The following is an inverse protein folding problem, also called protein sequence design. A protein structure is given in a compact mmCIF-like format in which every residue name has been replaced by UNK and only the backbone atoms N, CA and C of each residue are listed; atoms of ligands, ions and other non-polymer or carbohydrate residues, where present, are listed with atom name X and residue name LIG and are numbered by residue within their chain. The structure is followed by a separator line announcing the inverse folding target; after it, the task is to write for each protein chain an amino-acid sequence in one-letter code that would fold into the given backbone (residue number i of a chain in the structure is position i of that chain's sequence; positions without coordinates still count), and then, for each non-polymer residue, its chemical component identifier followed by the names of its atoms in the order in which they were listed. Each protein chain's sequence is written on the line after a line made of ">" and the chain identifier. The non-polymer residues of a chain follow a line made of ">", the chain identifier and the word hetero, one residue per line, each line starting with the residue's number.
data_IF_806723102156
#
_entry.id   IF_806723102156
#
_cell.length_a   1.000
_cell.length_b   1.000
_cell.length_c   1.000
_cell.angle_alpha   90.00
_cell.angle_beta   90.00
_cell.angle_gamma   90.00
#
_symmetry.space_group_name_H-M   'P 1'
#
loop_
_entity.id
_entity.type
_entity.pdbx_description
1 polymer ?
#
# COMPACT_ATOMS: atom_id res chain seq x y z
N UNK A 1 14.44 -1.24 -24.42
CA UNK A 1 14.37 -1.13 -23.51
C UNK A 1 14.36 0.08 -23.23
N UNK A 2 13.64 1.46 -22.82
CA UNK A 2 13.97 2.67 -22.55
C UNK A 2 13.99 2.75 -21.05
N UNK A 3 14.91 2.77 -20.52
CA UNK A 3 15.22 2.64 -19.04
C UNK A 3 14.26 3.96 -18.53
N UNK A 4 13.25 3.61 -17.54
CA UNK A 4 12.87 5.29 -16.97
C UNK A 4 13.63 6.06 -16.25
N UNK A 5 13.71 7.25 -17.43
CA UNK A 5 14.15 8.37 -16.85
C UNK A 5 13.52 9.37 -16.33
N UNK A 6 13.39 9.28 -14.87
CA UNK A 6 12.82 9.83 -14.10
C UNK A 6 13.64 11.32 -14.23
N UNK A 7 13.15 12.48 -14.51
CA UNK A 7 13.59 13.91 -14.73
C UNK A 7 14.03 14.57 -13.08
N UNK A 8 14.80 15.07 -12.59
CA UNK A 8 15.24 15.61 -11.32
C UNK A 8 14.03 16.52 -11.35
N UNK A 9 13.22 16.47 -10.14
CA UNK A 9 12.15 17.76 -9.96
C UNK A 9 10.92 17.42 -10.17
N UNK A 10 10.88 16.27 -11.03
CA UNK A 10 8.88 16.57 -10.68
C UNK A 10 8.30 15.40 -9.48
N UNK A 11 7.65 16.11 -8.61
CA UNK A 11 7.27 15.74 -7.36
C UNK A 11 6.66 14.92 -7.03
N UNK A 12 6.51 13.92 -6.81
CA UNK A 12 5.76 12.51 -6.51
C UNK A 12 4.29 12.94 -6.39
N UNK A 13 3.55 12.82 -6.81
CA UNK A 13 1.85 13.41 -6.07
C UNK A 13 2.45 13.20 -4.67
N UNK A 14 1.96 14.26 -3.81
CA UNK A 14 1.65 13.80 -2.31
C UNK A 14 1.58 12.45 -1.93
N UNK A 15 2.48 11.35 -1.42
CA UNK A 15 1.88 10.65 -0.53
C UNK A 15 1.04 10.47 0.67
N UNK A 16 0.23 9.78 1.52
CA UNK A 16 -0.37 10.08 2.48
C UNK A 16 0.52 10.17 3.50
N UNK A 17 0.48 11.42 4.21
CA UNK A 17 1.68 11.65 4.88
C UNK A 17 2.16 10.27 5.77
N UNK A 18 2.40 9.16 5.59
CA UNK A 18 2.31 8.01 5.96
C UNK A 18 3.81 7.40 6.32
N UNK A 19 4.66 7.56 7.04
CA UNK A 19 6.10 6.95 7.09
C UNK A 19 5.56 5.44 6.93
N UNK A 20 4.52 4.78 6.96
CA UNK A 20 4.64 3.36 6.82
C UNK A 20 4.26 2.76 5.20
N UNK A 21 5.09 2.08 4.31
CA UNK A 21 5.12 1.78 3.17
C UNK A 21 5.33 0.08 3.14
N UNK A 22 4.84 -0.73 2.73
CA UNK A 22 5.26 -1.99 2.15
C UNK A 22 4.26 -2.04 0.77
N UNK A 23 4.88 -3.38 0.14
CA UNK A 23 4.16 -3.76 -0.91
C UNK A 23 4.59 -2.90 -1.98
N UNK A 24 5.80 -2.53 -2.28
CA UNK A 24 6.01 -0.86 -3.16
C UNK A 24 6.13 -2.13 -4.65
N UNK A 25 4.87 -1.62 -5.85
CA UNK A 25 5.13 -2.35 -6.88
C UNK A 25 4.89 -1.48 -8.29
N UNK A 26 5.02 -1.18 -9.46
CA UNK A 26 4.45 -0.78 -10.09
C UNK A 26 3.21 -1.40 -11.24
N UNK A 27 2.27 -1.12 -11.22
CA UNK A 27 1.16 -1.63 -11.96
C UNK A 27 0.96 -0.70 -12.64
N UNK A 28 0.66 -0.99 -14.57
CA UNK A 28 0.20 -0.20 -15.12
C UNK A 28 -1.15 -0.72 -15.75
N UNK A 29 -2.18 0.57 -16.21
CA UNK A 29 -3.45 0.24 -16.40
C UNK A 29 -3.46 0.37 -18.28
N UNK A 30 -4.53 0.43 -19.09
CA UNK A 30 -4.13 0.15 -20.29
C UNK A 30 -3.86 1.06 -21.13
N UNK A 31 -3.91 2.74 -20.70
CA UNK A 31 -3.53 3.89 -20.93
C UNK A 31 -2.58 4.18 -20.18
N UNK A 32 -1.90 3.94 -19.29
CA UNK A 32 -1.06 5.07 -18.26
C UNK A 32 -0.42 3.73 -16.86
N UNK A 33 0.35 4.59 -16.48
CA UNK A 33 1.19 3.91 -15.32
C UNK A 33 1.28 4.11 -14.28
N UNK A 34 1.21 3.85 -13.42
CA UNK A 34 1.42 4.00 -11.85
C UNK A 34 2.22 3.43 -10.49
N UNK A 35 2.33 3.26 -9.50
CA UNK A 35 2.09 2.50 -8.77
C UNK A 35 1.30 2.25 -7.46
N UNK A 36 1.42 0.91 -6.67
CA UNK A 36 0.76 0.93 -5.49
C UNK A 36 1.41 0.20 -4.33
N UNK A 37 1.43 0.65 -3.16
CA UNK A 37 1.99 0.48 -2.41
C UNK A 37 1.06 -0.31 -1.07
N UNK A 38 0.90 -0.72 -0.08
CA UNK A 38 0.06 -1.11 1.37
C UNK A 38 1.21 0.06 2.44
N UNK A 39 -0.20 0.69 2.84
CA UNK A 39 0.12 1.47 3.94
C UNK A 39 -0.77 1.38 5.14
N UNK A 40 -0.87 2.54 6.10
CA UNK A 40 -1.68 3.24 6.95
C UNK A 40 -1.53 4.29 7.74
N UNK A 41 -2.49 4.93 7.98
CA UNK A 41 -2.66 6.34 7.91
C UNK A 41 -3.03 6.86 9.57
N UNK A 42 -1.50 6.91 10.14
CA UNK A 42 -2.03 7.24 11.31
C UNK A 42 -1.86 8.18 12.38
N UNK A 43 -2.65 8.66 13.51
CA UNK A 43 -2.56 9.69 14.09
C UNK A 43 -2.34 9.61 15.28
N UNK A 44 -1.52 8.53 16.01
CA UNK A 44 -1.03 8.12 16.85
C UNK A 44 0.25 6.94 16.92
N UNK A 45 0.74 6.55 18.10
CA UNK A 45 1.05 5.21 17.52
C UNK A 45 0.50 4.11 17.65
N UNK A 46 0.00 3.69 17.00
CA UNK A 46 -1.10 2.65 17.12
C UNK A 46 -0.63 1.69 16.41
N UNK A 47 -1.25 0.42 16.71
CA UNK A 47 -0.42 -1.20 16.01
C UNK A 47 -1.21 -0.90 14.10
N UNK A 48 0.48 -1.60 13.41
CA UNK A 48 -0.62 -1.83 11.68
C UNK A 48 -1.42 -3.30 12.26
N UNK A 49 -2.83 -2.82 11.45
CA UNK A 49 -4.01 -3.72 11.63
C UNK A 49 -4.85 -3.47 10.60
N UNK A 50 -5.72 -4.80 10.58
CA UNK A 50 -6.99 -5.25 9.65
C UNK A 50 -7.92 -3.60 9.29
N UNK A 51 -8.18 -2.98 9.91
CA UNK A 51 -9.43 -2.14 9.80
C UNK A 51 -8.79 -0.81 9.20
N UNK A 52 -7.21 -0.85 9.33
CA UNK A 52 -6.97 0.86 9.07
C UNK A 52 -5.95 0.47 7.81
N UNK A 53 -5.50 -0.93 7.24
CA UNK A 53 -4.68 -0.70 6.32
C UNK A 53 -5.12 -1.05 4.37
N UNK A 54 -4.42 -0.28 4.20
CA UNK A 54 -5.16 -0.14 2.58
C UNK A 54 -4.32 0.15 2.03
N UNK A 55 -4.62 -0.42 0.66
CA UNK A 55 -3.91 -0.57 -0.54
C UNK A 55 -3.95 0.72 -1.69
N UNK A 56 -3.09 1.32 -1.65
CA UNK A 56 -3.05 2.94 -1.96
C UNK A 56 -2.21 2.69 -3.70
N UNK A 57 -3.05 3.05 -4.61
CA UNK A 57 -2.48 2.70 -6.25
C UNK A 57 -2.23 5.03 -6.68
N UNK A 58 -1.45 5.29 -6.97
CA UNK A 58 -1.23 6.80 -7.37
C UNK A 58 -0.74 6.24 -8.86
N UNK A 59 -1.48 7.11 -9.96
CA UNK A 59 -1.27 6.96 -11.48
C UNK A 59 -1.52 7.93 -12.63
N UNK A 60 -1.15 8.05 -13.72
CA UNK A 60 -1.08 9.01 -14.28
C UNK A 60 -1.34 8.39 -16.03
N UNK A 61 -2.63 9.02 -16.74
CA UNK A 61 -2.35 8.53 -18.06
C UNK A 61 -1.43 8.99 -18.85
N UNK A 62 -0.81 8.38 -20.04
CA UNK A 62 0.34 7.99 -21.10
C UNK A 62 0.40 9.41 -21.80
N UNK A 63 -1.10 10.31 -21.68
CA UNK A 63 -0.85 11.49 -22.34
C UNK A 63 -0.65 12.58 -20.55
N UNK A 64 -0.89 12.39 -19.88
CA UNK A 64 -0.18 13.27 -18.52
C UNK A 64 -1.45 14.30 -18.26
N UNK A 65 -2.53 13.71 -18.60
CA UNK A 65 -3.96 14.66 -18.71
C UNK A 65 -4.65 14.35 -17.39
N UNK A 66 -4.87 13.22 -17.03
CA UNK A 66 -5.30 12.61 -16.02
C UNK A 66 -4.43 11.93 -14.63
N UNK A 67 -5.11 11.79 -13.73
CA UNK A 67 -4.03 11.10 -12.34
C UNK A 67 -5.21 10.33 -11.35
N UNK A 68 -5.01 9.15 -11.30
CA UNK A 68 -6.03 8.08 -10.88
C UNK A 68 -5.63 7.82 -9.53
N UNK A 69 -6.29 7.84 -8.64
CA UNK A 69 -5.89 7.13 -7.31
C UNK A 69 -7.00 6.04 -6.93
N UNK A 70 -6.62 4.94 -6.54
CA UNK A 70 -7.30 4.05 -5.44
C UNK A 70 -6.91 4.21 -4.50
N UNK A 71 -8.12 3.94 -3.52
CA UNK A 71 -7.63 3.93 -2.05
C UNK A 71 -8.87 2.32 -1.72
N UNK A 72 -8.31 1.38 -1.63
CA UNK A 72 -9.30 0.04 -1.11
C UNK A 72 -8.67 0.27 0.27
N UNK A 73 -9.61 -1.26 0.92
CA UNK A 73 -9.37 -1.78 2.12
C UNK A 73 -8.28 -3.04 2.18
N UNK A 74 -7.56 -3.69 2.48
CA UNK A 74 -6.79 -4.88 2.33
C UNK A 74 -6.43 -5.37 4.09
N UNK A 75 -6.67 -6.41 4.05
CA UNK A 75 -5.75 -7.45 5.34
C UNK A 75 -5.27 -8.78 5.24
N UNK A 76 -3.97 -8.54 5.91
CA UNK A 76 -3.18 -10.18 5.99
C UNK A 76 -3.60 -10.81 7.46
N UNK A 77 -3.53 -12.47 7.16
CA UNK A 77 -4.35 -13.09 8.65
C UNK A 77 -3.24 -12.51 9.66
N UNK A 78 -1.87 -12.11 10.24
CA UNK A 78 -1.00 -12.07 11.13
C UNK A 78 -0.75 -10.16 11.71
N UNK A 79 -2.12 -9.64 11.23
CA UNK A 79 -2.09 -8.11 11.75
C UNK A 79 -3.46 -8.38 12.58
N UNK A 80 -2.94 -7.50 13.72
CA UNK A 80 -4.10 -7.09 14.59
C UNK A 80 -5.65 -6.92 13.58
N UNK A 81 -6.46 -7.23 14.55
CA UNK A 81 -8.03 -7.26 13.99
C UNK A 81 -8.09 -5.54 13.91
N UNK A 82 -7.51 -4.61 14.62
CA UNK A 82 -7.93 -2.70 15.01
C UNK A 82 -6.75 -2.18 15.72
N UNK A 83 -6.82 -1.24 15.94
CA UNK A 83 -5.49 -0.24 16.72
C UNK A 83 -5.61 -0.88 18.02
N UNK A 84 -6.34 -1.52 18.96
CA UNK A 84 -6.03 -1.73 20.00
C UNK A 84 -4.76 -2.27 20.69
N UNK A 85 -3.75 -1.85 21.17
CA UNK A 85 -2.32 -2.33 21.61
C UNK A 85 -2.61 -3.54 22.44
N UNK A 86 -3.70 -3.95 23.16
CA UNK A 86 -4.17 -5.05 23.76
C UNK A 86 -4.55 -6.19 22.69
N UNK A 87 -5.32 -5.36 21.87
CA UNK A 87 -5.82 -6.94 21.19
C UNK A 87 -5.59 -8.21 20.68
N UNK A 88 -5.48 -9.51 20.87
CA UNK A 88 -4.81 -10.48 21.04
C UNK A 88 -4.87 -10.62 19.40
N UNK A 89 -3.50 -10.60 19.37
CA UNK A 89 -2.62 -11.15 18.07
C UNK A 89 -3.05 -12.27 17.23
N UNK A 90 -3.44 -12.64 16.06
CA UNK A 90 -3.28 -13.85 15.51
C UNK A 90 -2.05 -14.48 15.85
N UNK A 91 -2.13 -15.78 15.10
CA UNK A 91 -0.36 -16.65 14.72
C UNK A 91 -0.02 -15.92 14.47
N UNK A 92 1.66 -16.01 14.17
CA UNK A 92 2.88 -15.34 14.00
C UNK A 92 2.15 -13.67 13.69
N UNK A 93 1.87 -13.01 14.17
CA UNK A 93 1.57 -11.58 14.91
C UNK A 93 2.69 -11.07 15.73
N UNK A 94 3.21 -9.86 14.81
CA UNK A 94 4.50 -9.40 15.45
C UNK A 94 3.84 -8.32 16.74
N UNK A 95 4.35 -7.97 17.88
CA UNK A 95 3.88 -8.00 18.97
C UNK A 95 4.29 -6.44 18.55
N UNK A 96 3.24 -5.38 18.78
CA UNK A 96 3.26 -4.11 19.08
C UNK A 96 4.37 -3.27 20.57
N UNK A 97 5.35 -2.80 19.62
CA UNK A 97 6.34 -2.01 20.30
C UNK A 97 6.10 -0.92 20.72
N UNK A 98 5.67 0.05 21.21
CA UNK A 98 5.41 1.79 21.24
C UNK A 98 6.88 2.02 21.43
N UNK A 99 7.79 1.76 22.07
CA UNK A 99 9.26 2.00 22.74
C UNK A 99 10.27 2.23 21.83
N UNK A 100 9.96 1.14 20.67
CA UNK A 100 10.79 0.69 19.13
C UNK A 100 9.55 0.99 18.25
N UNK A 101 8.85 2.33 18.06
CA UNK A 101 7.56 2.11 17.03
C UNK A 101 8.35 1.71 15.77
N UNK A 102 9.52 2.56 15.24
CA UNK A 102 9.87 2.62 13.57
C UNK A 102 10.44 0.89 13.92
N UNK A 103 11.09 0.43 14.59
CA UNK A 103 11.64 -0.90 14.52
C UNK A 103 10.09 -1.67 14.43
N UNK A 104 9.02 -1.85 15.38
CA UNK A 104 7.82 -2.66 15.15
C UNK A 104 7.30 -2.39 13.51
N UNK A 105 7.50 -0.81 13.11
CA UNK A 105 6.79 -0.24 11.96
C UNK A 105 7.89 -1.31 10.55
N UNK A 106 9.09 -1.17 10.78
CA UNK A 106 10.01 -2.03 9.86
C UNK A 106 9.90 -3.83 9.74
N UNK A 107 9.67 -4.07 10.82
CA UNK A 107 9.23 -5.64 10.71
C UNK A 107 8.50 -5.93 10.30
N UNK A 108 6.64 -5.04 10.35
CA UNK A 108 5.61 -5.23 10.22
C UNK A 108 5.59 -5.16 8.31
N UNK A 109 6.26 -3.94 7.98
CA UNK A 109 6.61 -3.68 6.94
C UNK A 109 7.52 -5.01 5.93
N UNK A 110 8.76 -5.41 6.17
CA UNK A 110 9.23 -6.73 6.23
C UNK A 110 8.29 -8.00 5.87
N UNK A 111 7.30 -8.03 7.06
CA UNK A 111 6.75 -9.15 6.45
C UNK A 111 5.34 -9.17 5.89
N UNK A 112 4.89 -7.97 5.76
CA UNK A 112 4.08 -7.32 4.29
C UNK A 112 4.88 -7.59 3.09
N UNK A 113 6.03 -7.47 2.74
CA UNK A 113 6.61 -7.29 1.54
C UNK A 113 6.77 -8.77 1.42
N UNK A 114 7.13 -9.98 2.32
CA UNK A 114 7.48 -11.38 2.03
C UNK A 114 6.03 -12.19 1.95
N UNK A 115 4.69 -11.35 2.48
CA UNK A 115 3.76 -12.07 2.01
C UNK A 115 3.48 -12.49 0.81
N UNK A 116 3.12 -13.77 0.18
CA UNK A 116 2.80 -14.14 -0.74
C UNK A 116 1.05 -13.39 -1.46
N UNK A 117 1.33 -12.53 -2.06
CA UNK A 117 -0.10 -11.88 -3.16
C UNK A 117 -1.71 -12.35 -2.56
N UNK A 118 -1.66 -13.65 -3.20
CA UNK A 118 -3.17 -14.38 -2.75
C UNK A 118 -3.01 -14.44 -1.11
N UNK A 119 -2.36 -14.13 -0.12
CA UNK A 119 -2.32 -14.51 1.15
C UNK A 119 -3.04 -13.03 1.96
N UNK A 120 -3.25 -12.34 0.85
CA UNK A 120 -4.13 -10.84 1.60
C UNK A 120 -5.32 -11.56 1.18
N UNK A 121 -6.06 -9.91 1.95
CA UNK A 121 -7.95 -10.13 1.81
C UNK A 121 -8.72 -8.75 1.26
N UNK A 122 -8.98 -8.75 0.45
CA UNK A 122 -8.70 -9.11 -0.53
C UNK A 122 -7.28 -10.10 -1.02
N UNK A 123 -7.06 -10.79 -2.22
CA UNK A 123 -5.97 -11.04 -2.84
C UNK A 123 -5.69 -9.79 -3.51
N UNK A 124 -4.50 -9.54 -3.21
CA UNK A 124 -3.90 -7.94 -3.35
C UNK A 124 -3.44 -8.23 -5.14
N UNK A 125 -2.97 -9.55 -5.68
CA UNK A 125 -3.54 -9.62 -6.97
C UNK A 125 -4.49 -9.57 -7.86
N UNK A 126 -5.59 -9.41 -7.44
CA UNK A 126 -6.73 -8.93 -7.56
C UNK A 126 -7.06 -7.58 -7.66
N UNK A 127 -6.57 -7.22 -6.52
CA UNK A 127 -6.75 -5.43 -6.54
C UNK A 127 -5.84 -5.05 -7.61
N UNK A 128 -4.57 -5.23 -7.92
CA UNK A 128 -3.41 -4.85 -9.46
C UNK A 128 -4.02 -5.27 -10.64
N UNK A 129 -4.71 -6.59 -10.43
CA UNK A 129 -5.68 -6.82 -11.80
C UNK A 129 -7.03 -5.86 -12.51
N UNK A 130 -7.65 -5.45 -11.42
CA UNK A 130 -8.38 -4.55 -11.18
C UNK A 130 -8.06 -2.93 -12.00
N UNK A 131 -6.72 -2.65 -11.23
CA UNK A 131 -6.05 -1.73 -11.57
C UNK A 131 -5.66 -1.54 -13.21
N UNK A 132 -4.85 -2.81 -13.53
CA UNK A 132 -4.77 -3.03 -14.91
C UNK A 132 -5.56 -3.21 -16.05
N UNK A 133 -7.18 -3.35 -15.26
CA UNK A 133 -8.28 -3.39 -16.51
C UNK A 133 -8.68 -2.13 -17.06
N UNK A 134 -8.20 -0.72 -15.53
CA UNK A 134 -8.63 0.42 -15.94
C UNK A 134 -8.31 1.02 -17.61
N UNK A 135 -9.35 1.96 -18.11
CA UNK A 135 -8.81 2.52 -19.14
C UNK A 135 -9.53 4.06 -18.93
N UNK A 136 -8.99 4.65 -18.76
CA UNK A 136 -9.24 6.63 -18.83
C UNK A 136 -9.81 7.30 -20.26
N UNK A 137 -11.11 7.27 -20.57
CA UNK A 137 -11.63 8.04 -21.19
C UNK A 137 -12.21 9.41 -21.24
N UNK A 138 -11.22 10.37 -21.49
CA UNK A 138 -11.66 11.47 -20.85
C UNK A 138 -12.99 11.68 -21.89
N UNK A 139 -13.37 13.17 -20.91
CA UNK A 139 -14.46 13.81 -21.72
C UNK A 139 -14.05 15.16 -22.70
#
# INVERSE_FOLDING_TARGET
>A
MQSLQYTDGQQLPESLGSDFMAQIHAVNFKNGHGVRYLTQVFTNFNPVNNSDLLYYYQGMTDDGKYYVEAILPIGASFLAADDNANTQLPADGIPFDMNNFQGYLDAVAQRLNSTDTFSFTPYLEYLDEMIESLQVTGY
#
